data_IF_618204348159
#
_entry.id   IF_618204348159
#
_cell.length_a   1.000
_cell.length_b   1.000
_cell.length_c   1.000
_cell.angle_alpha   90.00
_cell.angle_beta   90.00
_cell.angle_gamma   90.00
#
_symmetry.space_group_name_H-M   'P 1'
#
loop_
_entity.id
_entity.type
_entity.pdbx_description
1 polymer ?
#
# COMPACT_ATOMS: atom_id res chain seq x y z
N UNK A 1 -17.00 -16.08 10.11
CA UNK A 1 -16.65 -15.55 9.08
C UNK A 1 -17.82 -13.76 8.41
N UNK A 2 -17.64 -12.63 8.74
CA UNK A 2 -18.42 -11.88 8.02
C UNK A 2 -17.79 -11.92 6.49
N UNK A 3 -19.23 -12.02 5.83
CA UNK A 3 -18.97 -12.34 4.30
C UNK A 3 -18.63 -10.83 3.79
N UNK A 4 -17.65 -10.56 3.36
CA UNK A 4 -17.22 -9.03 3.04
C UNK A 4 -18.02 -8.84 1.79
N UNK A 5 -19.21 -7.61 2.08
CA UNK A 5 -20.24 -7.56 1.45
C UNK A 5 -19.68 -6.67 0.17
N UNK A 6 -19.54 -7.28 -1.30
CA UNK A 6 -19.13 -6.57 -2.50
C UNK A 6 -20.43 -6.30 -2.91
N UNK A 7 -19.96 -5.49 -4.27
CA UNK A 7 -20.87 -4.69 -5.30
C UNK A 7 -20.80 -5.64 -6.42
N UNK A 8 -21.87 -6.09 -6.62
CA UNK A 8 -22.29 -6.71 -8.23
C UNK A 8 -21.64 -6.41 -8.96
N UNK A 9 -21.39 -7.29 -10.15
CA UNK A 9 -20.76 -6.15 -11.68
C UNK A 9 -21.92 -4.88 -11.89
N UNK A 10 -22.98 -5.48 -11.80
CA UNK A 10 -24.73 -4.62 -12.30
C UNK A 10 -24.39 -2.93 -11.27
N UNK A 11 -23.93 -3.07 -10.39
CA UNK A 11 -23.91 -2.15 -9.56
C UNK A 11 -22.82 -0.94 -9.93
N UNK A 12 -21.73 -1.58 -10.52
CA UNK A 12 -20.50 -1.20 -11.05
C UNK A 12 -21.18 0.21 -12.61
N UNK A 13 -21.87 -0.93 -13.19
CA UNK A 13 -21.95 -0.17 -14.05
C UNK A 13 -20.93 0.08 -14.91
N UNK A 14 -21.05 1.68 -15.56
CA UNK A 14 -20.06 1.72 -16.65
C UNK A 14 -18.57 2.07 -16.10
N UNK A 15 -18.44 1.59 -15.08
CA UNK A 15 -17.21 1.61 -14.33
C UNK A 15 -16.64 -0.13 -14.74
N UNK A 16 -17.26 -0.78 -14.71
CA UNK A 16 -16.98 -2.39 -14.70
C UNK A 16 -16.15 -2.55 -16.33
N UNK A 17 -16.32 -1.88 -17.40
CA UNK A 17 -15.32 -1.93 -18.45
C UNK A 17 -13.94 -1.78 -18.33
N UNK A 18 -13.45 -1.04 -17.37
CA UNK A 18 -12.57 -0.81 -16.81
C UNK A 18 -11.84 -1.66 -15.65
N UNK A 19 -13.02 -1.62 -14.77
CA UNK A 19 -12.62 -2.84 -13.76
C UNK A 19 -12.28 -3.88 -14.25
N UNK A 20 -12.37 -4.29 -15.48
CA UNK A 20 -12.12 -5.71 -15.86
C UNK A 20 -10.85 -5.58 -16.87
N UNK A 21 -10.09 -4.33 -17.09
CA UNK A 21 -9.17 -4.10 -18.13
C UNK A 21 -8.17 -4.45 -16.79
N UNK A 22 -6.69 -5.00 -17.27
CA UNK A 22 -5.80 -5.74 -16.61
C UNK A 22 -4.86 -4.43 -16.45
N UNK A 23 -4.75 -3.83 -17.15
CA UNK A 23 -3.62 -2.58 -17.65
C UNK A 23 -4.55 -1.11 -16.85
N UNK A 24 -5.40 -1.27 -16.58
CA UNK A 24 -5.87 0.01 -15.84
C UNK A 24 -5.71 -0.37 -14.06
N UNK A 25 -5.40 0.66 -13.43
CA UNK A 25 -4.67 0.70 -12.23
C UNK A 25 -6.06 1.72 -11.33
N UNK A 26 -6.85 2.68 -11.78
CA UNK A 26 -7.03 3.75 -10.93
C UNK A 26 -8.50 3.96 -11.95
N UNK A 27 -9.81 4.53 -11.06
CA UNK A 27 -10.51 4.58 -12.34
C UNK A 27 -11.40 6.50 -11.55
N UNK A 28 -11.22 7.24 -11.82
CA UNK A 28 -11.45 8.49 -11.23
C UNK A 28 -12.78 9.29 -12.15
N UNK A 29 -14.03 9.61 -11.36
CA UNK A 29 -15.20 9.86 -12.10
C UNK A 29 -14.81 11.59 -11.12
N UNK A 30 -14.29 13.12 -11.63
CA UNK A 30 -14.02 13.78 -11.61
C UNK A 30 -15.81 15.28 -10.90
N UNK A 31 -16.96 14.17 -10.80
CA UNK A 31 -17.94 15.10 -11.24
C UNK A 31 -18.77 15.50 -12.54
N UNK A 32 -17.54 15.15 -13.17
CA UNK A 32 -18.45 15.86 -15.08
C UNK A 32 -17.74 14.38 -15.93
N UNK A 33 -16.20 14.07 -15.76
CA UNK A 33 -15.24 13.30 -16.86
C UNK A 33 -14.88 12.15 -16.20
N UNK A 34 -14.97 11.25 -16.88
CA UNK A 34 -14.01 10.15 -16.21
C UNK A 34 -13.22 9.81 -16.86
N UNK A 35 -12.34 9.34 -16.39
CA UNK A 35 -10.49 9.38 -16.47
C UNK A 35 -9.91 7.97 -15.37
N UNK A 36 -9.38 7.61 -15.99
CA UNK A 36 -8.82 5.76 -16.17
C UNK A 36 -6.91 6.03 -16.04
N UNK A 37 -6.17 5.57 -15.07
CA UNK A 37 -5.23 5.52 -14.87
C UNK A 37 -4.15 3.89 -15.68
N UNK A 38 -3.54 3.94 -16.00
CA UNK A 38 -2.50 2.88 -16.42
C UNK A 38 -1.63 2.48 -15.38
N UNK A 39 -0.95 0.83 -15.75
CA UNK A 39 0.12 0.16 -15.05
C UNK A 39 1.47 1.28 -15.71
N UNK A 40 1.49 2.35 -16.73
CA UNK A 40 2.55 3.05 -16.75
C UNK A 40 2.08 4.36 -16.19
N UNK A 41 1.38 4.49 -15.09
CA UNK A 41 1.33 5.51 -14.63
C UNK A 41 0.23 7.16 -15.39
N UNK A 42 -0.23 6.47 -16.86
CA UNK A 42 -0.41 7.17 -17.50
C UNK A 42 -1.87 7.88 -17.46
N UNK A 43 -2.53 8.91 -17.70
CA UNK A 43 -3.99 9.18 -17.43
C UNK A 43 -4.19 9.72 -18.73
N UNK A 44 -5.58 8.87 -18.71
CA UNK A 44 -6.66 8.89 -20.32
C UNK A 44 -7.93 9.59 -19.73
N UNK A 45 -7.95 10.26 -21.07
CA UNK A 45 -9.49 10.98 -20.93
C UNK A 45 -10.99 9.26 -21.31
N UNK A 46 -11.92 9.41 -20.88
CA UNK A 46 -12.90 8.58 -21.40
C UNK A 46 -13.80 9.36 -22.24
N UNK A 47 -13.42 8.94 -23.59
CA UNK A 47 -14.15 9.61 -24.48
C UNK A 47 -15.62 8.64 -25.18
N UNK A 48 -15.78 7.86 -24.69
CA UNK A 48 -16.77 6.69 -25.31
C UNK A 48 -18.04 7.10 -24.83
N UNK A 49 -18.74 7.77 -25.73
CA UNK A 49 -20.21 8.22 -25.70
C UNK A 49 -21.24 7.29 -24.89
N UNK A 50 -21.30 5.98 -25.02
CA UNK A 50 -21.81 5.22 -24.36
C UNK A 50 -22.11 5.25 -22.95
N UNK A 51 -20.85 5.09 -22.75
CA UNK A 51 -19.74 5.18 -21.48
C UNK A 51 -20.48 6.63 -20.36
N UNK A 52 -20.07 7.36 -21.13
CA UNK A 52 -20.72 9.05 -20.65
C UNK A 52 -21.71 9.38 -20.70
N UNK A 53 -22.87 9.03 -21.59
CA UNK A 53 -24.54 8.92 -21.06
C UNK A 53 -24.90 7.85 -19.97
N UNK A 54 -24.33 6.96 -19.87
CA UNK A 54 -24.31 6.36 -18.98
C UNK A 54 -23.96 6.51 -17.25
N UNK A 55 -23.15 7.31 -16.83
CA UNK A 55 -22.53 8.07 -15.84
C UNK A 55 -23.45 9.43 -15.56
N UNK A 56 -24.78 9.68 -15.44
CA UNK A 56 -26.06 10.13 -15.23
C UNK A 56 -25.79 10.35 -13.36
N UNK A 57 -26.59 11.23 -13.60
CA UNK A 57 -26.98 11.49 -11.77
C UNK A 57 -27.26 10.60 -11.18
N UNK A 58 -28.45 9.86 -11.83
CA UNK A 58 -29.03 8.99 -10.85
C UNK A 58 -28.41 7.66 -11.02
N UNK A 59 -27.53 7.17 -12.01
CA UNK A 59 -26.34 6.14 -11.62
C UNK A 59 -25.20 6.35 -10.47
N UNK A 60 -24.81 8.16 -10.51
CA UNK A 60 -23.62 8.27 -10.13
C UNK A 60 -24.29 8.38 -8.18
N UNK A 61 -25.33 9.05 -8.14
CA UNK A 61 -25.64 8.59 -6.65
C UNK A 61 -26.24 7.07 -6.41
N UNK A 62 -26.99 6.21 -7.08
CA UNK A 62 -27.72 4.84 -6.73
C UNK A 62 -25.69 4.44 -6.10
N UNK A 63 -24.89 4.87 -7.10
CA UNK A 63 -23.29 4.04 -6.91
C UNK A 63 -22.77 4.15 -5.54
N UNK A 64 -23.29 6.07 -5.35
CA UNK A 64 -22.64 6.51 -3.80
C UNK A 64 -23.29 5.62 -2.86
N UNK A 65 -24.46 5.62 -3.05
CA UNK A 65 -25.24 5.14 -1.62
C UNK A 65 -25.03 3.40 -1.54
N UNK A 66 -24.76 2.68 -2.66
CA UNK A 66 -24.47 1.38 -2.77
C UNK A 66 -23.33 0.93 -1.99
N UNK A 67 -21.86 1.81 -2.53
CA UNK A 67 -20.52 1.95 -1.48
C UNK A 67 -20.75 2.73 -0.26
N UNK A 68 -21.80 3.60 0.13
CA UNK A 68 -21.69 3.84 1.35
C UNK A 68 -22.43 2.70 2.41
N UNK A 69 -23.02 1.78 2.01
CA UNK A 69 -23.83 0.42 2.61
C UNK A 69 -22.69 -0.14 2.69
N UNK A 70 -21.82 -0.32 2.07
CA UNK A 70 -20.83 -1.50 1.94
C UNK A 70 -20.55 -1.51 3.71
N UNK A 71 -20.19 0.09 3.85
CA UNK A 71 -19.36 0.21 5.42
C UNK A 71 -20.62 1.11 6.56
N UNK A 72 -21.54 0.44 6.28
CA UNK A 72 -22.27 1.01 6.95
C UNK A 72 -23.10 2.47 7.33
N UNK A 73 -22.58 3.22 6.34
CA UNK A 73 -22.42 4.86 6.29
C UNK A 73 -23.50 5.72 5.39
N UNK A 74 -23.86 6.41 5.20
CA UNK A 74 -24.49 7.39 4.35
C UNK A 74 -23.85 8.46 4.15
N UNK A 75 -23.91 8.54 2.84
CA UNK A 75 -23.14 9.76 2.58
C UNK A 75 -24.13 10.95 2.09
N UNK A 76 -23.86 12.01 3.16
CA UNK A 76 -24.68 13.29 3.05
C UNK A 76 -23.42 14.51 3.46
N UNK A 77 -24.03 15.65 2.72
CA UNK A 77 -23.55 16.85 3.36
C UNK A 77 -22.63 16.89 4.53
N UNK A 78 -22.78 16.42 5.63
CA UNK A 78 -22.33 16.43 7.30
C UNK A 78 -21.37 14.98 7.18
N UNK A 79 -21.39 14.03 6.46
CA UNK A 79 -20.55 12.57 6.52
C UNK A 79 -20.56 12.70 5.00
N UNK A 80 -19.38 13.78 4.56
CA UNK A 80 -18.97 14.22 2.86
C UNK A 80 -18.36 13.14 2.27
N UNK A 81 -17.44 12.36 3.29
CA UNK A 81 -16.48 11.34 2.27
C UNK A 81 -16.96 9.90 2.58
N UNK A 82 -17.15 8.95 1.83
CA UNK A 82 -17.15 7.84 2.36
C UNK A 82 -15.58 6.99 1.59
N UNK A 83 -14.90 6.27 2.25
CA UNK A 83 -14.09 5.05 1.93
C UNK A 83 -14.63 3.65 2.29
N UNK A 84 -14.34 2.87 1.13
CA UNK A 84 -15.03 1.93 1.12
C UNK A 84 -13.83 0.23 0.83
N UNK A 85 -13.80 -0.56 1.27
CA UNK A 85 -12.72 -1.12 0.64
C UNK A 85 -13.60 -2.71 0.65
N UNK A 86 -13.08 -3.19 -0.87
CA UNK A 86 -13.39 -4.66 -1.30
C UNK A 86 -12.34 -5.70 -0.93
N UNK A 87 -12.09 -6.79 -1.64
CA UNK A 87 -10.97 -7.61 -1.71
C UNK A 87 -10.02 -6.96 -2.81
N UNK A 88 -10.68 -6.59 -3.60
CA UNK A 88 -9.73 -5.85 -4.48
C UNK A 88 -9.76 -4.22 -5.38
N UNK A 89 -10.45 -3.60 -4.23
CA UNK A 89 -10.49 -2.20 -4.80
C UNK A 89 -10.58 -1.60 -3.81
N UNK A 90 -10.22 0.11 -3.73
CA UNK A 90 -10.46 0.98 -2.71
C UNK A 90 -11.09 2.13 -3.18
N UNK A 91 -12.46 1.86 -2.78
CA UNK A 91 -13.54 3.58 -3.38
C UNK A 91 -13.26 4.79 -2.67
N UNK A 92 -12.96 5.15 -3.07
CA UNK A 92 -14.08 6.73 -2.41
C UNK A 92 -14.99 7.56 -2.65
N UNK A 93 -15.88 8.12 -2.57
CA UNK A 93 -16.79 8.83 -2.64
C UNK A 93 -16.45 10.05 -1.91
N UNK A 94 -16.65 11.15 -2.91
CA UNK A 94 -16.89 12.67 -1.99
C UNK A 94 -18.06 13.38 -2.47
N UNK A 95 -18.67 13.93 -1.51
CA UNK A 95 -19.90 14.42 -1.82
C UNK A 95 -19.82 15.75 -2.69
N UNK A 96 -20.74 16.00 -3.40
CA UNK A 96 -21.06 17.38 -3.61
C UNK A 96 -21.03 18.54 -3.11
N UNK A 97 -21.48 18.47 -1.54
CA UNK A 97 -21.44 19.75 -0.73
C UNK A 97 -19.87 20.23 -0.74
N UNK A 98 -18.86 19.48 -1.15
CA UNK A 98 -17.45 19.41 -0.52
C UNK A 98 -16.65 19.79 -1.87
N UNK A 99 -17.38 18.92 -3.07
CA UNK A 99 -16.55 18.55 -4.59
C UNK A 99 -17.57 19.37 -5.45
N UNK A 100 -17.12 21.30 -5.46
CA UNK A 100 -17.98 21.52 -6.52
C UNK A 100 -17.96 21.37 -7.59
N UNK A 101 -17.17 20.37 -8.66
CA UNK A 101 -17.81 19.69 -9.57
C UNK A 101 -18.73 18.95 -9.96
N UNK A 102 -19.37 18.08 -8.34
CA UNK A 102 -20.58 17.01 -8.58
C UNK A 102 -19.96 16.10 -7.40
N UNK A 103 -20.74 15.68 -7.01
CA UNK A 103 -19.58 13.86 -6.46
C UNK A 103 -19.10 13.34 -6.94
N UNK A 104 -17.65 13.25 -6.23
CA UNK A 104 -16.32 12.39 -7.18
C UNK A 104 -16.51 10.93 -6.88
N UNK A 105 -16.14 10.25 -7.47
CA UNK A 105 -15.72 8.80 -7.81
C UNK A 105 -14.13 8.23 -7.55
N UNK A 106 -13.61 7.98 -7.16
CA UNK A 106 -11.76 7.50 -7.26
C UNK A 106 -12.40 5.62 -6.86
N UNK A 107 -11.98 4.96 -7.78
CA UNK A 107 -11.47 3.50 -7.86
C UNK A 107 -10.83 3.22 -7.63
N UNK A 108 -9.44 2.35 -7.30
CA UNK A 108 -8.25 2.18 -7.13
C UNK A 108 -8.12 0.56 -6.93
N UNK A 109 -7.43 -0.42 -8.17
CA UNK A 109 -7.40 -1.67 -7.90
C UNK A 109 -6.20 -1.93 -7.44
N UNK A 110 -6.43 -3.08 -6.05
CA UNK A 110 -5.65 -3.18 -5.48
C UNK A 110 -5.74 -4.69 -5.36
N UNK A 111 -5.67 -5.94 -6.60
CA UNK A 111 -5.60 -7.15 -6.94
C UNK A 111 -4.87 -7.74 -6.19
N UNK A 112 -4.97 -9.20 -5.38
CA UNK A 112 -3.71 -10.19 -5.15
C UNK A 112 -3.05 -10.88 -6.16
N UNK A 113 -2.34 -10.00 -6.61
CA UNK A 113 -1.57 -10.55 -8.02
C UNK A 113 0.07 -10.01 -7.83
N UNK A 114 0.71 -10.79 -8.24
CA UNK A 114 2.63 -10.86 -7.97
C UNK A 114 2.70 -9.95 -9.13
N UNK A 115 2.46 -8.84 -9.85
CA UNK A 115 2.66 -7.96 -11.31
C UNK A 115 4.67 -8.28 -11.58
N UNK A 116 5.21 -8.33 -10.96
CA UNK A 116 6.71 -8.59 -11.00
C UNK A 116 6.95 -10.02 -9.80
N UNK A 117 7.50 -10.98 -11.40
CA UNK A 117 7.78 -12.24 -10.78
C UNK A 117 9.50 -12.24 -11.28
N UNK A 118 10.52 -12.68 -10.63
CA UNK A 118 11.78 -12.59 -10.94
C UNK A 118 12.29 -13.10 -12.37
N UNK A 119 11.52 -14.16 -13.28
CA UNK A 119 11.51 -14.20 -14.55
C UNK A 119 10.77 -12.71 -15.12
N UNK A 120 9.44 -12.13 -14.95
CA UNK A 120 9.91 -11.29 -15.43
C UNK A 120 10.26 -9.55 -15.28
N UNK A 121 10.99 -9.95 -14.04
CA UNK A 121 11.98 -8.70 -14.02
C UNK A 121 13.62 -8.86 -14.88
N UNK A 122 13.97 -9.29 -15.55
CA UNK A 122 14.91 -9.87 -16.35
C UNK A 122 14.17 -9.71 -18.08
N UNK A 123 12.94 -10.80 -18.36
CA UNK A 123 12.37 -10.49 -19.80
C UNK A 123 12.16 -9.10 -19.94
N UNK A 124 11.41 -8.27 -18.78
CA UNK A 124 11.15 -6.80 -18.91
C UNK A 124 11.89 -5.66 -18.58
N UNK A 125 13.42 -6.14 -18.20
CA UNK A 125 14.07 -5.18 -18.36
C UNK A 125 13.82 -4.26 -16.92
N UNK A 126 13.01 -5.15 -16.07
CA UNK A 126 12.65 -3.85 -14.58
C UNK A 126 13.83 -3.87 -13.64
N UNK A 127 15.39 -4.56 -14.04
CA UNK A 127 16.00 -4.51 -13.27
C UNK A 127 17.31 -5.54 -13.97
N UNK A 128 18.85 -5.30 -13.63
CA UNK A 128 20.07 -6.59 -14.20
C UNK A 128 19.84 -7.04 -13.17
N UNK A 129 20.27 -8.27 -13.70
CA UNK A 129 20.43 -10.07 -13.18
C UNK A 129 21.08 -9.57 -11.91
N UNK A 130 22.41 -9.09 -12.07
CA UNK A 130 23.01 -8.44 -10.78
C UNK A 130 22.28 -7.36 -9.96
N UNK A 131 21.42 -7.07 -9.89
CA UNK A 131 21.00 -6.62 -9.47
C UNK A 131 19.52 -6.94 -8.29
N UNK A 132 18.92 -8.17 -9.05
CA UNK A 132 18.24 -9.02 -8.75
C UNK A 132 18.84 -9.98 -7.89
N UNK A 133 20.13 -9.75 -7.72
CA UNK A 133 20.71 -11.31 -7.29
C UNK A 133 21.12 -10.57 -5.90
N UNK A 134 21.56 -9.12 -6.01
CA UNK A 134 21.79 -8.40 -5.03
C UNK A 134 20.72 -8.38 -4.07
N UNK A 135 19.04 -7.85 -4.37
CA UNK A 135 18.35 -7.51 -3.80
C UNK A 135 17.50 -8.74 -2.95
N UNK A 136 17.75 -9.98 -3.51
CA UNK A 136 17.60 -11.05 -3.31
C UNK A 136 18.75 -11.66 -1.74
N UNK A 137 19.68 -11.30 -1.71
CA UNK A 137 20.76 -11.76 -1.30
C UNK A 137 20.53 -10.59 0.06
N UNK A 138 19.73 -9.32 -0.12
CA UNK A 138 19.54 -8.38 1.07
C UNK A 138 18.89 -9.08 1.75
N UNK A 139 17.74 -9.51 1.21
CA UNK A 139 15.92 -9.85 1.82
C UNK A 139 16.57 -10.79 2.81
N UNK A 140 17.43 -12.63 2.02
CA UNK A 140 17.89 -13.76 2.65
C UNK A 140 18.92 -13.00 3.98
N UNK A 141 19.91 -12.17 3.72
CA UNK A 141 20.71 -11.50 4.81
C UNK A 141 19.48 -10.73 5.86
N UNK A 142 18.50 -10.68 5.80
CA UNK A 142 17.35 -10.24 6.49
C UNK A 142 17.96 -8.39 6.72
N UNK A 143 18.06 -7.92 5.92
CA UNK A 143 18.45 -6.31 5.44
C UNK A 143 16.96 -5.20 5.98
N UNK A 144 17.25 -5.01 6.79
CA UNK A 144 15.97 -3.60 6.16
C UNK A 144 15.79 -2.70 5.42
N UNK A 145 14.52 -2.89 4.10
CA UNK A 145 14.64 -2.39 3.46
C UNK A 145 13.49 -1.23 3.14
N UNK A 146 13.86 0.10 2.62
CA UNK A 146 12.97 1.22 2.32
C UNK A 146 12.54 1.27 0.92
N UNK A 147 11.62 1.56 0.24
CA UNK A 147 11.27 1.74 -0.78
C UNK A 147 10.67 3.02 -1.18
N UNK A 148 11.32 3.90 -1.52
CA UNK A 148 10.89 5.31 -1.42
C UNK A 148 10.69 5.55 -3.33
N UNK A 149 10.43 6.77 -3.43
CA UNK A 149 9.59 7.57 -4.72
C UNK A 149 8.13 8.09 -4.82
N UNK A 150 8.06 8.82 -5.96
CA UNK A 150 7.02 9.73 -5.89
C UNK A 150 5.38 8.39 -5.77
N UNK A 151 4.21 8.90 -5.95
CA UNK A 151 2.84 8.09 -5.74
C UNK A 151 3.18 7.40 -6.77
N UNK A 152 2.17 6.45 -7.17
CA UNK A 152 2.30 5.30 -8.55
C UNK A 152 3.60 4.63 -9.20
N UNK A 153 4.27 5.09 -8.19
CA UNK A 153 6.22 4.59 -9.27
C UNK A 153 5.54 3.09 -8.90
N UNK A 154 5.36 2.68 -8.28
CA UNK A 154 5.21 0.95 -7.76
C UNK A 154 6.13 0.69 -6.83
N UNK A 155 6.37 1.49 -6.08
CA UNK A 155 6.99 0.86 -4.28
C UNK A 155 6.30 0.19 -3.97
N UNK A 156 5.06 -0.78 -3.31
CA UNK A 156 4.65 -1.47 -2.94
C UNK A 156 5.05 -2.84 -4.09
N UNK A 157 5.06 -2.73 -5.52
CA UNK A 157 5.18 -4.00 -6.27
C UNK A 157 6.50 -4.13 -6.21
N UNK A 158 7.13 -3.32 -5.84
CA UNK A 158 8.24 -3.55 -5.70
C UNK A 158 8.77 -4.16 -4.59
N UNK A 159 7.98 -3.59 -3.52
CA UNK A 159 7.89 -4.57 -2.10
C UNK A 159 7.68 -6.00 -2.11
N UNK A 160 6.34 -6.28 -2.58
CA UNK A 160 5.76 -7.82 -3.13
C UNK A 160 6.55 -8.43 -4.01
N UNK A 161 7.10 -7.93 -4.97
CA UNK A 161 7.93 -8.50 -5.43
C UNK A 161 8.99 -9.17 -4.59
N UNK A 162 9.64 -8.61 -3.77
CA UNK A 162 11.05 -9.23 -2.73
C UNK A 162 10.43 -9.99 -1.92
N UNK A 163 9.37 -10.18 -1.40
CA UNK A 163 8.57 -11.06 -0.63
C UNK A 163 8.66 -12.51 -0.99
N UNK A 164 9.14 -12.58 -2.30
CA UNK A 164 9.29 -14.14 -3.06
C UNK A 164 10.63 -14.58 -2.54
N UNK A 165 11.56 -13.66 -2.17
CA UNK A 165 12.79 -14.13 -1.76
C UNK A 165 12.90 -14.80 0.36
N UNK A 166 11.69 -14.08 0.59
CA UNK A 166 11.95 -14.35 1.88
C UNK A 166 11.34 -15.60 2.17
N UNK A 167 12.44 -16.65 2.80
CA UNK A 167 12.46 -17.67 3.32
C UNK A 167 10.82 -18.55 4.31
N UNK A 168 10.57 -19.69 3.72
CA UNK A 168 8.94 -19.54 3.70
C UNK A 168 8.73 -20.16 5.35
N UNK A 169 10.06 -20.69 6.04
CA UNK A 169 9.96 -21.01 7.82
C UNK A 169 9.94 -19.44 8.43
N UNK A 170 10.21 -18.62 8.04
CA UNK A 170 10.03 -17.07 8.32
C UNK A 170 8.82 -16.16 8.27
N UNK A 171 8.16 -16.25 9.85
CA UNK A 171 6.78 -15.64 9.89
C UNK A 171 6.68 -14.27 9.87
N UNK A 172 5.96 -13.58 8.34
CA UNK A 172 5.95 -12.34 8.58
C UNK A 172 4.57 -11.80 9.02
N UNK A 173 4.82 -10.73 9.34
CA UNK A 173 4.03 -9.51 9.51
C UNK A 173 3.54 -8.69 9.08
N UNK A 174 2.44 -8.38 8.72
CA UNK A 174 1.82 -7.15 7.34
C UNK A 174 1.06 -6.00 8.38
N UNK A 175 1.41 -5.00 8.43
CA UNK A 175 0.55 -4.34 8.93
C UNK A 175 0.14 -2.99 8.08
N UNK A 176 -1.23 -2.79 7.83
CA UNK A 176 -1.63 -1.20 6.67
C UNK A 176 -2.86 -1.29 6.88
N UNK A 177 -3.24 0.05 6.44
CA UNK A 177 -4.75 0.24 6.38
C UNK A 177 -5.41 0.28 5.09
N UNK A 178 -4.97 -0.09 4.22
CA UNK A 178 -5.66 -0.68 3.02
C UNK A 178 -4.63 -1.85 2.83
N UNK A 179 -5.13 -2.93 2.30
CA UNK A 179 -5.11 -4.25 1.66
C UNK A 179 -4.14 -4.20 0.55
N UNK A 180 -2.19 -3.64 0.67
CA UNK A 180 -2.29 -3.71 -1.27
C UNK A 180 -1.13 -4.62 -0.94
N UNK A 181 -0.77 -4.94 0.04
CA UNK A 181 0.42 -6.21 0.05
C UNK A 181 -0.09 -7.65 -0.47
N UNK A 182 -0.81 -8.20 -0.17
CA UNK A 182 -2.18 -9.42 -0.05
C UNK A 182 -0.68 -10.52 0.45
N UNK A 183 -0.01 -10.24 1.14
CA UNK A 183 0.93 -11.02 1.65
C UNK A 183 0.82 -12.65 1.32
N UNK A 184 -0.54 -13.33 2.22
CA UNK A 184 -0.98 -14.48 2.02
C UNK A 184 -1.48 -14.99 0.62
N UNK A 185 -2.23 -14.48 0.01
CA UNK A 185 -2.78 -14.53 -1.47
C UNK A 185 -1.73 -14.77 -2.24
N UNK A 186 0.25 -14.14 -2.27
CA UNK A 186 1.05 -13.98 -2.94
C UNK A 186 1.83 -14.81 -2.54
N UNK A 187 1.88 -15.38 -1.10
CA UNK A 187 2.65 -16.11 -0.64
C UNK A 187 2.28 -17.34 -0.13
N UNK A 188 1.19 -18.25 -0.70
CA UNK A 188 0.09 -19.41 0.12
C UNK A 188 1.20 -19.89 1.27
N UNK A 189 1.97 -20.26 0.46
CA UNK A 189 2.96 -21.66 1.52
C UNK A 189 3.39 -21.11 2.17
N UNK A 190 3.56 -19.80 2.63
CA UNK A 190 4.60 -18.91 3.92
C UNK A 190 3.81 -18.49 5.02
N UNK A 191 4.35 -18.41 6.49
CA UNK A 191 3.53 -18.30 7.45
C UNK A 191 3.21 -16.88 7.47
N UNK A 192 2.35 -15.85 7.49
CA UNK A 192 1.60 -14.83 7.83
C UNK A 192 0.68 -14.67 8.79
N UNK A 193 0.90 -12.87 9.22
CA UNK A 193 -0.32 -12.43 9.74
C UNK A 193 -0.62 -11.16 9.34
N UNK A 194 -1.52 -10.83 8.59
CA UNK A 194 -2.14 -9.37 8.24
C UNK A 194 -2.71 -8.65 9.37
N UNK A 195 -2.16 -7.46 9.52
CA UNK A 195 -3.22 -6.65 10.63
C UNK A 195 -3.27 -5.18 10.27
N UNK A 196 -4.73 -5.04 10.16
CA UNK A 196 -5.64 -4.18 9.70
C UNK A 196 -5.75 -2.80 10.26
N UNK A 197 -5.21 -1.86 10.12
CA UNK A 197 -5.35 -0.72 11.23
C UNK A 197 -6.58 -0.03 11.10
N UNK A 198 -7.19 0.19 11.57
CA UNK A 198 -8.90 1.30 11.57
C UNK A 198 -8.84 2.00 12.86
N UNK A 199 -10.02 2.89 12.76
CA UNK A 199 -10.16 3.91 13.60
C UNK A 199 -10.24 2.98 15.56
N UNK A 200 -10.44 1.70 16.00
CA UNK A 200 -10.50 0.91 16.84
C UNK A 200 -9.31 0.53 16.86
N UNK A 201 -8.06 0.84 16.46
CA UNK A 201 -6.61 -0.19 16.18
C UNK A 201 -5.69 0.30 15.39
N UNK A 202 -5.20 1.64 15.89
CA UNK A 202 -3.74 2.62 15.32
C UNK A 202 -2.43 1.50 14.74
N UNK A 203 -1.98 2.67 13.91
CA UNK A 203 -0.64 1.75 13.32
C UNK A 203 0.54 1.46 15.28
N UNK A 204 0.18 2.12 16.03
CA UNK A 204 0.77 2.12 17.29
C UNK A 204 0.42 0.98 18.06
N UNK A 205 -0.72 0.68 17.76
CA UNK A 205 -1.93 -0.54 18.21
C UNK A 205 -0.62 -1.87 18.03
N UNK A 206 -1.11 -1.58 16.40
CA UNK A 206 -0.39 -3.10 15.55
C UNK A 206 1.23 -3.45 15.99
N UNK A 207 2.27 -2.22 15.71
CA UNK A 207 3.18 -2.12 15.99
C UNK A 207 3.38 -2.86 17.40
N UNK A 208 2.64 -2.15 18.63
CA UNK A 208 2.77 -3.00 19.71
C UNK A 208 2.72 -4.20 19.48
N UNK A 209 1.72 -4.86 19.00
CA UNK A 209 1.22 -6.20 19.25
C UNK A 209 2.12 -6.93 18.50
N UNK A 210 2.77 -6.55 17.09
CA UNK A 210 3.82 -7.26 16.21
C UNK A 210 5.12 -7.56 16.98
N UNK A 211 5.52 -6.79 18.38
CA UNK A 211 6.61 -7.28 19.47
C UNK A 211 6.20 -8.27 20.19
N UNK A 212 4.85 -8.73 20.56
CA UNK A 212 4.77 -9.53 21.04
C UNK A 212 4.07 -11.25 20.54
N UNK A 213 3.61 -10.88 19.20
CA UNK A 213 3.80 -11.87 18.26
C UNK A 213 5.10 -12.65 17.77
N UNK A 214 6.41 -11.72 17.64
CA UNK A 214 7.73 -12.78 18.01
C UNK A 214 7.73 -12.97 16.04
N UNK A 215 7.65 -12.00 15.25
CA UNK A 215 8.03 -12.22 13.67
C UNK A 215 9.47 -12.45 13.40
N UNK A 216 9.78 -12.86 12.36
CA UNK A 216 10.64 -12.63 11.97
C UNK A 216 11.23 -11.44 11.22
N UNK A 217 9.79 -10.81 10.80
CA UNK A 217 9.85 -9.59 9.59
C UNK A 217 8.68 -9.04 10.14
N UNK A 218 8.64 -7.69 9.70
CA UNK A 218 7.33 -7.01 9.48
C UNK A 218 7.36 -5.89 8.59
N UNK A 219 6.42 -5.86 8.01
CA UNK A 219 6.06 -5.13 6.64
C UNK A 219 5.35 -3.91 7.07
N UNK A 220 5.08 -2.81 7.07
CA UNK A 220 5.19 -1.87 7.43
C UNK A 220 4.23 -1.31 6.12
N UNK A 221 2.92 -1.07 5.54
CA UNK A 221 2.79 -0.56 3.80
C UNK A 221 3.07 0.46 3.78
N UNK A 222 3.02 1.59 4.58
CA UNK A 222 3.80 2.92 4.31
C UNK A 222 3.95 3.48 5.70
N UNK A 223 5.20 4.23 5.89
CA UNK A 223 5.29 5.29 6.76
C UNK A 223 5.00 6.49 6.32
N UNK A 224 4.36 7.17 7.49
CA UNK A 224 4.02 8.54 7.44
C UNK A 224 3.78 9.10 8.07
N UNK A 225 3.94 8.71 9.41
CA UNK A 225 3.92 9.24 11.21
C UNK A 225 4.58 9.08 11.78
N UNK A 226 4.18 8.85 13.07
CA UNK A 226 4.58 8.60 14.15
C UNK A 226 5.07 7.15 14.52
N UNK A 227 4.18 6.25 13.66
CA UNK A 227 4.05 4.64 13.91
C UNK A 227 5.86 4.34 12.98
N UNK A 228 6.77 4.65 12.67
CA UNK A 228 7.69 4.84 12.23
C UNK A 228 8.87 4.80 13.07
N UNK A 229 8.39 4.89 14.50
CA UNK A 229 9.11 5.04 15.96
C UNK A 229 9.04 3.46 16.33
N UNK A 230 7.93 3.11 16.53
CA UNK A 230 8.03 1.38 16.67
C UNK A 230 9.15 0.65 15.55
N UNK A 231 8.55 1.18 13.93
CA UNK A 231 9.53 0.53 13.10
C UNK A 231 10.63 0.55 13.74
N UNK A 232 11.23 1.18 13.24
CA UNK A 232 12.57 1.75 13.77
C UNK A 232 12.95 0.95 15.50
N UNK A 233 11.81 0.98 16.27
CA UNK A 233 12.65 -0.26 17.54
C UNK A 233 12.22 -1.24 17.05
N UNK A 234 11.38 -1.43 16.53
CA UNK A 234 11.50 -3.18 15.98
C UNK A 234 12.84 -3.67 15.03
N UNK A 235 13.46 -2.91 14.42
CA UNK A 235 14.77 -2.64 13.68
C UNK A 235 16.10 -3.40 14.26
N UNK A 236 15.47 -2.23 15.53
CA UNK A 236 16.47 -2.54 16.84
C UNK A 236 16.86 -3.78 17.85
N UNK A 237 15.28 -4.62 17.27
CA UNK A 237 15.18 -5.75 18.24
C UNK A 237 15.39 -7.14 17.74
N UNK A 238 16.54 -6.42 16.20
CA UNK A 238 16.82 -8.09 14.91
C UNK A 238 15.40 -8.06 14.16
N UNK A 239 14.37 -7.54 14.71
CA UNK A 239 12.97 -8.13 13.47
C UNK A 239 13.60 -7.20 12.48
N UNK A 240 13.25 -7.71 10.94
CA UNK A 240 13.82 -6.63 10.50
C UNK A 240 12.45 -6.76 9.33
N UNK A 241 12.51 -5.83 8.10
CA UNK A 241 11.53 -5.68 7.56
C UNK A 241 11.89 -4.96 6.24
N UNK A 242 10.04 -4.72 5.54
CA UNK A 242 10.04 -3.92 4.89
C UNK A 242 9.20 -2.21 4.66
N UNK A 243 9.86 -1.66 4.70
CA UNK A 243 8.27 -0.36 4.38
C UNK A 243 8.28 0.72 3.13
N UNK A 244 6.93 1.05 2.96
CA UNK A 244 7.55 2.12 1.64
C UNK A 244 7.50 3.87 2.71
N UNK A 245 8.36 5.08 1.40
CA UNK A 245 8.08 6.09 2.18
C UNK A 245 7.71 6.84 0.85
N UNK A 246 7.47 8.42 1.10
CA UNK A 246 7.17 9.35 -0.11
C UNK A 246 8.22 10.12 0.31
N UNK A 247 9.65 10.06 -0.90
CA UNK A 247 10.42 11.04 -1.16
C UNK A 247 11.12 11.26 -2.34
N UNK A 248 11.52 11.96 -3.09
CA UNK A 248 12.20 11.87 -4.42
C UNK A 248 13.65 11.41 -4.11
N UNK A 249 14.68 11.44 -3.10
CA UNK A 249 15.61 11.16 -3.03
C UNK A 249 15.81 10.05 -1.66
N UNK A 250 16.23 9.13 -1.93
CA UNK A 250 17.30 8.02 -1.04
C UNK A 250 17.94 8.46 0.02
N UNK A 251 18.61 9.20 -0.63
CA UNK A 251 19.42 9.63 0.56
C UNK A 251 18.52 11.14 1.38
N UNK A 252 17.55 11.63 1.52
CA UNK A 252 16.77 11.99 2.19
C UNK A 252 15.85 11.07 3.18
N UNK A 253 16.16 9.81 3.09
CA UNK A 253 15.62 9.03 3.59
C UNK A 253 15.63 8.53 5.61
N UNK A 254 17.31 8.75 5.58
CA UNK A 254 17.42 8.98 7.08
C UNK A 254 16.54 10.30 7.52
N UNK A 255 16.58 11.69 7.17
CA UNK A 255 16.02 13.19 7.73
C UNK A 255 14.80 12.56 7.88
N UNK A 256 14.00 11.80 6.87
CA UNK A 256 12.33 11.88 6.48
C UNK A 256 12.04 10.92 7.68
N UNK A 257 12.65 10.06 7.94
CA UNK A 257 12.69 9.01 9.50
C UNK A 257 12.35 9.69 10.68
N UNK A 258 13.93 10.48 10.31
CA UNK A 258 13.89 11.36 12.07
C UNK A 258 12.79 12.43 12.06
N UNK A 259 12.09 12.84 11.07
CA UNK A 259 11.27 14.09 10.83
C UNK A 259 9.82 13.59 11.33
N UNK A 260 9.73 12.13 11.03
CA UNK A 260 8.14 11.41 11.55
C UNK A 260 8.23 11.17 13.20
N UNK A 261 10.04 11.12 13.82
CA UNK A 261 9.40 10.71 14.84
C UNK A 261 8.38 12.08 15.57
N UNK A 262 7.98 11.13 16.91
CA UNK A 262 6.54 12.06 17.86
C UNK A 262 7.38 13.03 18.59
N UNK A 263 8.63 12.73 19.07
CA UNK A 263 9.65 14.21 19.48
C UNK A 263 10.97 14.26 19.34
N UNK A 264 11.23 15.17 19.62
CA UNK A 264 12.81 15.74 19.24
C UNK A 264 13.55 14.63 20.11
N UNK A 265 13.33 14.42 20.77
CA UNK A 265 13.68 13.55 21.80
C UNK A 265 14.01 12.04 21.37
N UNK A 266 12.57 11.68 21.22
CA UNK A 266 12.82 10.20 20.23
C UNK A 266 13.77 10.31 19.39
N UNK A 267 13.79 11.45 18.01
CA UNK A 267 14.53 11.34 16.72
C UNK A 267 16.28 11.47 17.19
N UNK A 268 16.20 11.73 18.21
CA UNK A 268 17.82 12.15 18.85
C UNK A 268 18.39 10.62 19.07
N UNK A 269 17.31 10.57 20.03
CA UNK A 269 17.81 8.96 20.95
C UNK A 269 17.92 7.78 19.17
N UNK A 270 17.24 8.01 18.71
CA UNK A 270 16.91 6.50 17.49
C UNK A 270 17.63 7.30 16.54
N UNK A 271 18.34 8.47 16.36
CA UNK A 271 19.24 8.79 14.68
C UNK A 271 20.59 7.82 14.76
N UNK A 272 21.27 7.46 15.67
CA UNK A 272 22.35 6.70 15.59
C UNK A 272 21.57 5.29 14.99
N UNK A 273 20.52 4.45 15.38
CA UNK A 273 20.09 3.43 14.96
C UNK A 273 19.57 3.69 13.45
N UNK A 274 19.53 4.93 12.92
CA UNK A 274 19.04 5.13 11.86
C UNK A 274 20.01 5.65 10.75
N UNK A 275 21.16 5.99 11.42
CA UNK A 275 22.26 6.43 10.64
C UNK A 275 23.32 4.78 10.65
N UNK A 276 23.49 4.57 11.69
CA UNK A 276 24.82 3.17 12.47
C UNK A 276 24.56 2.24 11.55
N UNK A 277 23.84 1.77 10.54
CA UNK A 277 24.20 0.53 9.81
C UNK A 277 25.49 0.77 9.16
N UNK A 278 25.93 2.14 8.93
CA UNK A 278 27.71 2.12 8.41
C UNK A 278 28.48 1.83 9.48
N UNK A 279 28.18 1.94 10.86
CA UNK A 279 29.34 1.41 11.48
C UNK A 279 29.33 0.11 12.20
N UNK A 280 28.02 -0.69 12.39
CA UNK A 280 28.04 -2.11 12.44
C UNK A 280 28.27 -3.31 11.74
N UNK A 281 28.02 -2.95 10.57
CA UNK A 281 28.91 -3.29 9.83
C UNK A 281 30.38 -3.15 9.84
N UNK A 282 31.30 -2.32 10.42
CA UNK A 282 32.58 -2.51 10.44
C UNK A 282 32.83 -2.93 11.91
N UNK A 283 32.23 -3.86 12.93
CA UNK A 283 32.23 -4.15 14.15
C UNK A 283 32.50 -5.62 14.32
N UNK A 284 31.52 -6.29 13.38
CA UNK A 284 31.54 -8.02 13.14
C UNK A 284 32.02 -8.03 12.15
N UNK A 285 33.02 -7.76 11.39
CA UNK A 285 34.06 -7.96 10.60
C UNK A 285 35.41 -8.44 11.26
N UNK A 286 35.28 -8.23 12.86
CA UNK A 286 36.48 -7.91 13.35
C UNK A 286 36.29 -9.25 14.43
N UNK A 287 35.32 -9.94 14.60
CA UNK A 287 35.41 -11.33 14.83
C UNK A 287 35.34 -12.90 14.52
N UNK A 288 35.45 -12.27 12.82
CA UNK A 288 35.47 -13.87 12.13
C UNK A 288 36.90 -14.12 12.22
#
# INVERSE_FOLDING_TARGET
MREQLSLSDIQYGPFLPFLRKKDVTDIDYNGRELWIRDIHNIRHKVTDEKIRQRLNEEFIQSFATNVANLVGKNLTPTDNVIEAETEELRITVIHESVASTGTCICIRKTPPVQRITPKKALEEHYCEEKVLHLLANCVKAKLNMVFCGEPGVGKTECAKFLTAFIPPEQKVITVEDTKEVHYREINPEKDCVELKVNEYFSYNDAMTEVLRMTPNRVMLSEARSTEVKQLVECWTTGITGFTTLHTDDVRKIPDRILNMMPSRQDAERLENDVYVDRKSTRLNSSHA
#
